data_IF_452374602996
#
_entry.id   IF_452374602996
#
_cell.length_a   1.000
_cell.length_b   1.000
_cell.length_c   1.000
_cell.angle_alpha   90.00
_cell.angle_beta   90.00
_cell.angle_gamma   90.00
#
_symmetry.space_group_name_H-M   'P 1'
#
loop_
_entity.id
_entity.type
_entity.pdbx_description
1 polymer ?
#
# COMPACT_ATOMS: atom_id res chain seq x y z
N UNK A 1 27.69 32.45 -10.97
CA UNK A 1 27.16 31.11 -11.69
C UNK A 1 25.60 31.46 -11.23
N UNK A 2 25.04 32.17 -12.87
CA UNK A 2 23.13 31.97 -12.93
C UNK A 2 22.86 30.53 -12.86
N UNK A 3 21.62 30.95 -11.80
CA UNK A 3 20.36 29.52 -11.83
C UNK A 3 19.41 29.50 -13.31
N UNK A 4 19.62 30.37 -13.90
CA UNK A 4 18.45 30.01 -15.02
C UNK A 4 17.96 29.02 -15.25
N UNK A 5 18.89 28.22 -15.58
CA UNK A 5 18.32 26.69 -16.20
C UNK A 5 17.52 26.06 -15.19
N UNK A 6 17.31 26.35 -13.89
CA UNK A 6 16.55 25.90 -12.83
C UNK A 6 15.36 26.50 -12.54
N UNK A 7 15.01 27.49 -13.02
CA UNK A 7 14.24 28.31 -13.12
C UNK A 7 12.94 28.14 -14.22
N UNK A 8 13.59 27.35 -15.17
CA UNK A 8 12.80 27.84 -16.65
C UNK A 8 11.58 26.40 -16.33
N UNK A 9 10.31 26.51 -16.91
CA UNK A 9 9.25 26.25 -16.95
C UNK A 9 9.26 24.84 -16.99
N UNK A 10 9.85 24.23 -17.64
CA UNK A 10 9.85 22.49 -18.24
C UNK A 10 10.93 22.38 -17.36
N UNK A 11 11.89 22.74 -16.86
CA UNK A 11 13.21 21.56 -16.04
C UNK A 11 12.22 20.97 -14.78
N UNK A 12 11.81 21.31 -14.00
CA UNK A 12 10.61 20.56 -13.23
C UNK A 12 10.41 19.37 -13.66
N UNK A 13 9.73 18.99 -14.93
CA UNK A 13 9.21 18.17 -15.04
C UNK A 13 10.30 17.26 -15.83
N UNK A 14 11.47 17.52 -16.36
CA UNK A 14 12.71 16.68 -16.57
C UNK A 14 13.42 16.13 -15.67
N UNK A 15 13.18 16.84 -14.16
CA UNK A 15 13.65 16.87 -12.90
C UNK A 15 12.92 15.53 -12.31
N UNK A 16 11.76 15.49 -12.17
CA UNK A 16 10.60 15.07 -12.02
C UNK A 16 11.16 13.31 -12.60
N UNK A 17 10.81 13.38 -13.74
CA UNK A 17 11.01 12.34 -14.87
C UNK A 17 12.06 11.36 -14.38
N UNK A 18 13.35 11.86 -14.70
CA UNK A 18 14.58 11.39 -14.71
C UNK A 18 15.05 11.32 -13.43
N UNK A 19 14.64 12.18 -11.70
CA UNK A 19 14.95 11.66 -10.57
C UNK A 19 13.69 10.64 -10.38
N UNK A 20 12.45 10.63 -10.68
CA UNK A 20 11.25 9.59 -10.81
C UNK A 20 11.60 8.04 -11.18
N UNK A 21 12.46 8.34 -11.95
CA UNK A 21 12.90 6.98 -12.93
C UNK A 21 14.26 6.38 -11.86
N UNK A 22 14.89 7.25 -11.92
CA UNK A 22 16.12 7.20 -11.14
C UNK A 22 15.73 6.17 -9.59
N UNK A 23 15.13 6.95 -9.05
CA UNK A 23 14.55 6.57 -7.88
C UNK A 23 13.84 4.94 -8.00
N UNK A 24 12.85 4.78 -8.81
CA UNK A 24 12.07 3.57 -8.89
C UNK A 24 12.87 2.61 -9.50
N UNK A 25 13.48 3.13 -11.30
CA UNK A 25 14.22 1.77 -12.14
C UNK A 25 15.59 1.40 -11.27
N UNK A 26 16.37 2.31 -10.87
CA UNK A 26 17.74 1.86 -10.40
C UNK A 26 17.46 0.38 -9.47
N UNK A 27 16.47 0.43 -8.15
CA UNK A 27 16.39 -0.64 -7.53
C UNK A 27 15.64 -1.18 -8.10
N UNK A 28 15.29 -1.37 -9.21
CA UNK A 28 14.28 -2.63 -9.94
C UNK A 28 15.33 -3.38 -10.47
N UNK A 29 16.43 -2.66 -11.30
CA UNK A 29 17.80 -3.42 -11.78
C UNK A 29 18.56 -3.76 -11.25
N UNK A 30 18.68 -3.58 -9.87
CA UNK A 30 19.50 -3.76 -8.74
C UNK A 30 19.05 -5.53 -8.30
N UNK A 31 18.03 -5.31 -8.04
CA UNK A 31 16.93 -6.28 -7.45
C UNK A 31 17.24 -7.39 -8.89
N UNK A 32 17.13 -7.24 -9.87
CA UNK A 32 17.14 -8.34 -11.61
C UNK A 32 19.18 -9.07 -11.67
N UNK A 33 19.83 -7.80 -11.16
CA UNK A 33 20.89 -8.18 -11.00
C UNK A 33 21.31 -9.43 -9.82
N UNK A 34 21.00 -8.97 -8.81
CA UNK A 34 20.76 -9.27 -7.37
C UNK A 34 20.03 -10.72 -7.33
N UNK A 35 18.96 -10.79 -7.81
CA UNK A 35 17.99 -12.49 -7.96
C UNK A 35 18.50 -12.94 -8.94
N UNK A 36 19.03 -12.54 -9.97
CA UNK A 36 19.47 -13.38 -10.88
C UNK A 36 20.79 -14.65 -10.51
N UNK A 37 20.90 -14.02 -9.60
CA UNK A 37 22.09 -14.91 -8.86
C UNK A 37 21.64 -15.75 -7.48
N UNK A 38 20.49 -15.57 -7.24
CA UNK A 38 19.67 -16.37 -6.17
C UNK A 38 19.13 -17.53 -6.47
N UNK A 39 19.32 -18.69 -5.35
CA UNK A 39 18.16 -19.92 -5.88
C UNK A 39 17.00 -19.15 -5.20
N UNK A 40 16.18 -19.72 -5.64
CA UNK A 40 14.55 -19.96 -5.54
C UNK A 40 14.26 -20.73 -3.87
N UNK A 41 14.96 -22.02 -3.55
CA UNK A 41 14.92 -22.52 -2.06
C UNK A 41 16.00 -21.71 -1.22
N UNK A 42 16.39 -20.35 -1.64
CA UNK A 42 17.29 -19.70 -0.39
C UNK A 42 16.48 -19.35 0.76
N UNK A 43 17.14 -19.67 1.31
CA UNK A 43 16.45 -19.19 3.20
C UNK A 43 15.97 -17.55 3.13
N UNK A 44 17.08 -17.07 2.80
CA UNK A 44 17.31 -15.74 1.96
C UNK A 44 16.30 -15.36 1.80
N UNK A 45 16.01 -15.37 0.17
CA UNK A 45 15.10 -14.88 -0.64
C UNK A 45 13.60 -15.60 0.20
N UNK A 46 13.51 -16.99 1.02
CA UNK A 46 12.15 -16.91 1.45
C UNK A 46 11.84 -16.04 2.76
N UNK A 47 13.27 -15.58 3.42
CA UNK A 47 13.18 -14.33 4.43
C UNK A 47 12.77 -13.08 3.81
N UNK A 48 13.40 -12.42 3.27
CA UNK A 48 13.00 -11.44 2.06
C UNK A 48 11.67 -11.01 1.89
N UNK A 49 10.96 -12.57 1.34
CA UNK A 49 9.65 -12.29 0.84
C UNK A 49 8.47 -12.19 2.08
N UNK A 50 8.97 -12.97 2.95
CA UNK A 50 7.67 -12.77 4.36
C UNK A 50 8.19 -11.81 4.54
N UNK A 51 9.26 -10.72 5.37
CA UNK A 51 9.10 -9.25 5.10
C UNK A 51 8.82 -8.44 4.05
N UNK A 52 8.97 -8.36 3.11
CA UNK A 52 7.86 -7.70 1.87
C UNK A 52 6.49 -8.00 2.32
N UNK A 53 6.11 -9.11 2.25
CA UNK A 53 4.52 -9.22 2.80
C UNK A 53 4.09 -8.83 3.84
N UNK A 54 4.92 -8.92 5.28
CA UNK A 54 4.40 -8.25 6.50
C UNK A 54 4.77 -7.08 6.56
N UNK A 55 5.62 -6.29 5.50
CA UNK A 55 5.92 -4.58 5.95
C UNK A 55 4.23 -4.07 4.72
N UNK A 56 3.56 -4.79 4.17
CA UNK A 56 2.51 -4.18 3.33
C UNK A 56 1.62 -4.66 3.98
N UNK A 57 1.36 -5.63 4.94
CA UNK A 57 0.04 -5.71 6.38
C UNK A 57 0.69 -5.09 7.18
N UNK A 58 1.46 -4.71 7.72
CA UNK A 58 2.11 -3.84 8.55
C UNK A 58 1.25 -2.27 8.74
N UNK A 59 1.63 -1.47 7.12
CA UNK A 59 1.34 -0.42 6.64
C UNK A 59 -0.26 -0.87 6.34
N UNK A 60 -1.26 -1.33 5.53
CA UNK A 60 -2.69 -1.70 5.94
C UNK A 60 -2.90 -2.07 7.66
N UNK A 61 -2.69 -1.95 8.29
CA UNK A 61 -2.75 -2.39 9.95
C UNK A 61 -2.43 -0.98 10.53
N UNK A 62 -1.42 -0.44 10.40
CA UNK A 62 -1.27 1.20 10.64
C UNK A 62 -2.51 1.96 10.03
N UNK A 63 -2.76 1.97 8.94
CA UNK A 63 -4.13 2.75 8.56
C UNK A 63 -5.40 2.28 8.96
N UNK A 64 -5.86 1.08 9.63
CA UNK A 64 -6.97 1.09 10.50
C UNK A 64 -6.49 1.76 12.00
N UNK A 65 -5.27 1.19 12.36
CA UNK A 65 -5.32 1.54 13.64
C UNK A 65 -5.19 2.99 14.32
N UNK A 66 -4.57 3.73 13.23
CA UNK A 66 -3.90 4.98 12.98
C UNK A 66 -4.55 5.96 12.01
N UNK A 67 -5.25 6.47 11.03
CA UNK A 67 -6.02 6.82 9.96
C UNK A 67 -5.56 8.23 9.83
N UNK A 68 -5.18 8.69 8.83
CA UNK A 68 -5.54 10.05 8.41
C UNK A 68 -6.76 10.38 7.99
N UNK A 69 -6.74 11.62 7.57
CA UNK A 69 -8.30 12.17 7.14
C UNK A 69 -9.38 12.04 7.85
N UNK A 70 -10.85 11.63 6.96
CA UNK A 70 -12.00 11.74 7.41
C UNK A 70 -12.52 9.98 8.19
N UNK A 71 -11.25 8.85 7.93
CA UNK A 71 -11.56 7.79 8.74
C UNK A 71 -11.43 8.48 10.42
N UNK A 72 -10.80 9.56 10.82
CA UNK A 72 -10.27 9.73 12.55
C UNK A 72 -11.63 9.73 12.81
N UNK A 73 -12.35 10.19 12.57
CA UNK A 73 -14.19 10.36 13.33
C UNK A 73 -14.40 9.09 13.39
N UNK A 74 -14.16 8.03 12.80
CA UNK A 74 -15.00 6.61 12.77
C UNK A 74 -14.66 5.98 14.14
N UNK A 75 -15.28 5.45 14.91
CA UNK A 75 -14.35 4.32 16.16
C UNK A 75 -13.46 3.48 15.64
N UNK A 76 -12.68 3.35 16.19
CA UNK A 76 -11.97 2.07 15.80
C UNK A 76 -12.61 0.68 15.98
N UNK A 77 -13.20 0.64 16.72
CA UNK A 77 -14.38 -0.76 16.68
C UNK A 77 -14.90 -1.21 15.46
N UNK A 78 -15.40 0.23 14.80
CA UNK A 78 -15.96 -0.03 13.88
C UNK A 78 -15.45 -0.52 12.59
N UNK A 79 -13.99 0.21 12.30
CA UNK A 79 -13.00 -0.23 11.86
C UNK A 79 -12.73 -1.81 11.59
N UNK A 80 -12.02 -2.63 12.68
CA UNK A 80 -12.11 -3.99 12.95
C UNK A 80 -12.96 -4.38 12.65
N UNK A 81 -14.58 -4.01 12.70
CA UNK A 81 -15.54 -5.07 12.39
C UNK A 81 -15.90 -4.70 10.41
N UNK A 82 -15.44 -3.79 10.38
CA UNK A 82 -15.88 -3.35 8.68
C UNK A 82 -14.59 -4.40 8.27
N UNK A 83 -13.25 -4.28 8.98
CA UNK A 83 -12.44 -4.92 8.20
C UNK A 83 -12.61 -6.73 8.53
N UNK A 84 -12.84 -7.33 9.75
CA UNK A 84 -13.42 -8.57 10.24
C UNK A 84 -13.98 -8.92 8.93
N UNK A 85 -16.16 -8.41 9.17
CA UNK A 85 -16.78 -8.48 7.92
C UNK A 85 -16.71 -8.96 6.85
N UNK A 86 -15.67 -7.72 5.87
CA UNK A 86 -15.23 -7.66 4.93
C UNK A 86 -14.44 -8.71 4.18
N UNK A 87 -13.22 -9.35 5.65
CA UNK A 87 -12.47 -10.89 5.06
C UNK A 87 -13.52 -11.60 5.77
N UNK A 88 -14.16 -12.12 6.02
CA UNK A 88 -15.45 -12.72 6.36
C UNK A 88 -16.17 -13.13 5.07
N UNK A 89 -16.26 -12.25 4.32
CA UNK A 89 -17.33 -12.22 2.95
C UNK A 89 -16.58 -12.71 2.08
N UNK A 90 -15.45 -12.09 2.31
CA UNK A 90 -14.03 -12.41 1.01
C UNK A 90 -13.75 -14.02 1.05
N UNK A 91 -14.02 -14.83 2.32
CA UNK A 91 -13.99 -16.17 2.78
C UNK A 91 -14.49 -16.99 2.15
N UNK A 92 -16.39 -16.35 2.41
CA UNK A 92 -17.67 -17.03 1.81
C UNK A 92 -17.89 -17.00 0.62
N UNK A 93 -17.82 -15.83 -0.10
CA UNK A 93 -17.83 -15.66 -1.56
C UNK A 93 -16.52 -16.52 -2.44
N UNK A 94 -16.07 -17.29 -2.34
CA UNK A 94 -15.16 -17.94 -3.35
C UNK A 94 -14.03 -17.00 -3.41
N UNK A 95 -13.27 -16.43 -2.27
CA UNK A 95 -11.82 -15.46 -2.49
C UNK A 95 -12.18 -14.33 -3.16
N UNK A 96 -13.28 -13.54 -3.97
CA UNK A 96 -13.57 -12.38 -4.61
C UNK A 96 -12.79 -11.47 -3.72
N UNK A 97 -12.37 -10.74 -3.92
CA UNK A 97 -11.67 -9.64 -3.68
C UNK A 97 -12.45 -8.30 -3.45
N UNK A 98 -13.33 -7.98 -4.48
CA UNK A 98 -14.11 -6.95 -4.80
C UNK A 98 -15.25 -7.56 -3.94
N UNK A 99 -16.14 -8.31 -3.41
CA UNK A 99 -16.91 -8.60 -2.36
C UNK A 99 -16.39 -8.47 -0.93
N UNK A 100 -15.07 -8.53 -0.60
CA UNK A 100 -14.52 -8.20 0.79
C UNK A 100 -14.78 -6.77 1.05
N UNK A 101 -14.39 -6.07 -0.54
CA UNK A 101 -13.88 -4.45 -0.53
C UNK A 101 -15.20 -3.78 -0.39
N UNK A 102 -16.24 -4.56 -1.27
CA UNK A 102 -17.68 -4.03 -0.87
C UNK A 102 -18.49 -4.27 0.33
N UNK A 103 -18.39 -5.55 1.25
CA UNK A 103 -18.45 -5.26 2.30
C UNK A 103 -18.27 -4.37 3.30
N UNK A 104 -16.91 -4.42 3.75
CA UNK A 104 -16.19 -3.66 4.40
C UNK A 104 -16.42 -2.33 4.23
N UNK A 105 -16.96 -1.82 2.70
CA UNK A 105 -17.13 -0.29 2.76
C UNK A 105 -18.74 0.05 3.25
N UNK A 106 -19.45 -1.08 2.90
CA UNK A 106 -21.04 -0.60 3.38
C UNK A 106 -21.04 -0.86 4.38
N UNK A 107 -20.23 -1.69 5.65
CA UNK A 107 -20.21 -1.92 6.80
C UNK A 107 -19.80 -0.68 7.67
N UNK A 108 -18.74 0.45 7.00
CA UNK A 108 -17.83 1.74 6.97
C UNK A 108 -18.71 2.71 7.02
N UNK A 109 -19.63 2.78 5.76
CA UNK A 109 -20.52 3.63 5.68
C UNK A 109 -21.32 3.45 6.88
N UNK A 110 -21.98 2.45 5.75
CA UNK A 110 -23.47 1.98 7.30
C UNK A 110 -23.14 2.16 8.56
N UNK A 111 -22.41 1.73 9.25
CA UNK A 111 -21.82 2.05 10.89
C UNK A 111 -21.78 3.66 11.23
N UNK A 112 -21.01 4.71 9.64
CA UNK A 112 -20.54 5.71 10.44
C UNK A 112 -22.18 6.85 10.58
N UNK A 113 -23.16 5.67 9.32
CA UNK A 113 -24.20 6.83 9.55
C UNK A 113 -25.26 6.59 10.61
N UNK A 114 -24.85 5.36 11.51
CA UNK A 114 -25.79 5.20 12.34
C UNK A 114 -25.15 5.70 13.84
N UNK A 115 -23.82 5.99 13.93
CA UNK A 115 -22.92 5.64 15.36
C UNK A 115 -22.56 7.56 15.06
N UNK A 116 -22.75 8.28 14.04
CA UNK A 116 -22.53 9.91 13.55
C UNK A 116 -23.57 10.21 13.93
#
# INVERSE_FOLDING_TARGET
MSYQWLDTWWWPYVFIAVAGWLATDLWRWLGVVVGARLKDDSLLLIWVRAVATALVAAVIAKLVLYPSGELKHVPVALRLLALGLGFAAFLALRQRVWVGIAVALAVLIGGQLLLG
#
